data_IF_820857101645
#
_entry.id   IF_820857101645
#
_cell.length_a   1.000
_cell.length_b   1.000
_cell.length_c   1.000
_cell.angle_alpha   90.00
_cell.angle_beta   90.00
_cell.angle_gamma   90.00
#
_symmetry.space_group_name_H-M   'P 1'
#
loop_
_entity.id
_entity.type
_entity.pdbx_description
1 polymer ?
#
# COMPACT_ATOMS: atom_id res chain seq x y z
N UNK A 1 41.46 12.07 6.95
CA UNK A 1 40.17 11.47 6.65
C UNK A 1 39.29 11.97 6.51
N UNK A 2 38.81 11.64 5.03
CA UNK A 2 37.97 12.09 4.13
C UNK A 2 37.98 11.32 2.89
N UNK A 3 36.83 10.37 3.49
CA UNK A 3 36.74 9.63 2.51
C UNK A 3 34.88 9.85 1.72
N UNK A 4 34.87 10.82 0.92
CA UNK A 4 33.30 10.79 0.27
C UNK A 4 32.70 9.61 -0.15
N UNK A 5 31.37 9.32 0.73
CA UNK A 5 30.38 8.32 0.21
C UNK A 5 29.74 8.93 -0.81
N UNK A 6 30.31 8.47 -2.17
CA UNK A 6 29.67 8.46 -3.24
C UNK A 6 28.40 7.57 -3.00
N UNK A 7 27.06 8.04 -3.12
CA UNK A 7 26.05 6.82 -2.92
C UNK A 7 25.85 6.56 -4.39
N UNK A 8 26.32 5.08 -4.94
CA UNK A 8 25.65 4.42 -5.86
C UNK A 8 24.20 4.53 -6.15
N UNK A 9 23.89 5.00 -7.04
CA UNK A 9 22.39 4.81 -7.44
C UNK A 9 21.97 3.08 -7.81
N UNK A 10 21.27 2.67 -6.96
CA UNK A 10 20.93 1.31 -7.01
C UNK A 10 19.58 0.95 -8.23
N UNK A 11 19.76 1.22 -9.33
CA UNK A 11 18.82 0.69 -10.44
C UNK A 11 18.30 0.07 -10.44
N UNK A 12 16.92 0.36 -9.67
CA UNK A 12 16.39 -0.86 -9.23
C UNK A 12 15.32 -1.33 -10.67
N UNK A 13 15.65 -2.07 -11.43
CA UNK A 13 15.23 -2.50 -12.51
C UNK A 13 13.11 -2.76 -12.25
N UNK A 14 12.55 -1.99 -12.88
CA UNK A 14 11.18 -1.93 -12.89
C UNK A 14 10.54 -2.50 -13.59
N UNK A 15 11.07 -4.30 -13.63
CA UNK A 15 10.50 -5.36 -14.52
C UNK A 15 9.04 -5.21 -14.85
N UNK A 16 7.79 -5.16 -15.33
CA UNK A 16 6.58 -5.09 -15.29
C UNK A 16 6.28 -6.54 -14.55
N UNK A 17 5.54 -6.54 -13.67
CA UNK A 17 5.20 -7.48 -12.93
C UNK A 17 4.11 -8.08 -13.49
N UNK A 18 4.15 -8.97 -14.27
CA UNK A 18 3.06 -9.71 -15.19
C UNK A 18 1.98 -10.25 -13.94
N UNK A 19 0.74 -9.50 -13.92
CA UNK A 19 -0.41 -9.87 -12.99
C UNK A 19 -0.79 -11.43 -13.32
N UNK A 20 -0.91 -12.38 -12.97
CA UNK A 20 -1.36 -13.68 -13.07
C UNK A 20 -3.10 -13.34 -13.68
N UNK A 21 -3.36 -13.73 -15.13
CA UNK A 21 -4.41 -14.06 -15.67
C UNK A 21 -5.62 -14.63 -14.19
N UNK A 22 -6.64 -14.46 -13.84
CA UNK A 22 -7.62 -14.71 -12.67
C UNK A 22 -8.10 -16.33 -12.92
N UNK A 23 -8.07 -17.28 -12.43
CA UNK A 23 -9.04 -18.41 -12.63
C UNK A 23 -10.06 -18.44 -13.29
N UNK A 24 -10.63 -18.90 -14.16
CA UNK A 24 -11.75 -19.09 -14.63
C UNK A 24 -12.50 -20.31 -13.97
N UNK A 25 -13.15 -19.42 -12.94
CA UNK A 25 -14.07 -20.55 -11.88
C UNK A 25 -15.53 -20.39 -12.46
N UNK A 26 -15.89 -21.57 -12.21
CA UNK A 26 -17.55 -21.97 -12.13
C UNK A 26 -18.18 -20.45 -11.66
N UNK A 27 -19.36 -19.63 -12.45
CA UNK A 27 -20.23 -18.24 -12.09
C UNK A 27 -20.19 -18.38 -10.36
N UNK A 28 -20.62 -19.61 -9.71
CA UNK A 28 -20.96 -19.64 -8.27
C UNK A 28 -20.22 -19.40 -7.65
N UNK A 29 -18.18 -20.05 -8.24
CA UNK A 29 -17.32 -20.09 -7.69
C UNK A 29 -16.72 -18.97 -7.23
N UNK A 30 -16.97 -18.30 -8.75
CA UNK A 30 -16.30 -16.73 -8.69
C UNK A 30 -17.09 -15.85 -8.10
N UNK A 31 -18.29 -15.99 -7.80
CA UNK A 31 -19.18 -15.07 -6.64
C UNK A 31 -18.43 -15.36 -5.45
N UNK A 32 -18.01 -16.63 -5.28
CA UNK A 32 -17.61 -16.87 -3.49
C UNK A 32 -16.34 -16.24 -3.46
N UNK A 33 -15.51 -16.32 -4.49
CA UNK A 33 -14.04 -15.75 -4.45
C UNK A 33 -14.15 -14.27 -4.71
N UNK A 34 -15.42 -13.62 -5.50
CA UNK A 34 -14.72 -12.35 -4.70
C UNK A 34 -15.52 -11.81 -3.95
N UNK A 35 -16.36 -12.52 -3.30
CA UNK A 35 -17.37 -11.87 -1.81
C UNK A 35 -15.75 -11.60 -1.21
N UNK A 36 -15.02 -12.94 -1.02
CA UNK A 36 -14.51 -13.21 -0.12
C UNK A 36 -13.01 -11.93 0.10
N UNK A 37 -12.53 -12.11 -1.26
CA UNK A 37 -11.89 -10.95 -2.03
C UNK A 37 -11.99 -9.56 -1.49
N UNK A 38 -13.92 -8.90 -1.32
CA UNK A 38 -13.99 -8.06 -1.26
C UNK A 38 -14.25 -7.94 0.23
N UNK A 39 -14.45 -8.75 1.04
CA UNK A 39 -14.22 -9.23 2.27
C UNK A 39 -12.69 -8.41 2.82
N UNK A 40 -11.74 -9.35 1.91
CA UNK A 40 -10.17 -9.08 2.38
C UNK A 40 -9.76 -7.64 2.60
N UNK A 41 -10.23 -6.65 1.33
CA UNK A 41 -10.52 -5.92 0.81
C UNK A 41 -10.77 -4.47 1.82
N UNK A 42 -11.61 -5.04 2.74
CA UNK A 42 -12.59 -4.36 3.50
C UNK A 42 -11.46 -4.42 4.51
N UNK A 43 -11.46 -5.15 5.27
CA UNK A 43 -10.48 -5.72 6.36
C UNK A 43 -9.20 -4.90 6.23
N UNK A 44 -8.87 -4.95 4.72
CA UNK A 44 -7.17 -4.40 4.56
C UNK A 44 -7.67 -2.85 4.58
N UNK A 45 -8.19 -2.25 4.21
CA UNK A 45 -8.80 -0.45 4.09
C UNK A 45 -9.41 -0.26 5.85
N UNK A 46 -9.38 -1.05 6.61
CA UNK A 46 -9.49 -0.82 8.32
C UNK A 46 -7.92 -0.89 8.72
N UNK A 47 -7.28 -1.80 8.67
CA UNK A 47 -6.18 -2.03 8.94
C UNK A 47 -5.20 -0.70 8.56
N UNK A 48 -5.47 -0.04 7.45
CA UNK A 48 -4.57 0.60 6.36
C UNK A 48 -4.91 2.16 7.46
N UNK A 49 -5.93 2.37 7.74
CA UNK A 49 -6.57 3.58 7.80
C UNK A 49 -5.87 3.50 9.49
N UNK A 50 -5.93 2.37 10.59
CA UNK A 50 -5.67 1.95 11.82
C UNK A 50 -4.17 2.72 12.27
N UNK A 51 -3.30 2.24 10.76
CA UNK A 51 -1.95 2.43 10.54
C UNK A 51 -1.21 3.70 10.42
N UNK A 52 -2.30 4.33 9.44
CA UNK A 52 -2.22 6.10 9.35
C UNK A 52 -2.59 7.08 10.37
N UNK A 53 -3.70 6.23 10.87
CA UNK A 53 -4.21 7.11 12.76
C UNK A 53 -2.32 7.12 13.82
N UNK A 54 -2.41 5.83 13.57
CA UNK A 54 -1.06 5.92 14.65
C UNK A 54 0.38 6.24 14.43
N UNK A 55 0.45 5.92 12.94
CA UNK A 55 1.25 7.30 12.55
C UNK A 55 1.37 8.63 12.39
N UNK A 56 -0.05 8.98 12.56
CA UNK A 56 -0.15 10.21 12.82
C UNK A 56 0.28 10.86 14.37
N UNK A 57 -0.17 9.77 14.80
CA UNK A 57 -0.43 10.35 16.58
C UNK A 57 1.71 10.13 16.75
N UNK A 58 2.72 9.65 16.03
CA UNK A 58 4.02 9.57 15.94
C UNK A 58 4.42 10.67 16.61
N UNK A 59 5.69 11.04 17.73
CA UNK A 59 5.94 12.26 17.95
C UNK A 59 6.60 12.63 16.66
N UNK A 60 7.26 11.72 16.07
CA UNK A 60 8.48 12.49 14.75
C UNK A 60 7.47 12.52 13.58
N UNK A 61 6.29 12.86 13.59
CA UNK A 61 5.38 12.93 12.42
C UNK A 61 5.48 13.96 11.71
N UNK A 62 5.84 14.49 10.50
CA UNK A 62 5.82 15.69 10.06
C UNK A 62 5.20 16.14 8.85
N UNK A 63 4.16 16.23 9.09
CA UNK A 63 2.65 16.97 8.10
C UNK A 63 3.22 16.94 6.58
N UNK A 64 4.43 18.13 6.58
CA UNK A 64 4.70 18.36 5.48
C UNK A 64 5.34 17.09 4.57
N UNK A 65 6.38 15.79 5.40
CA UNK A 65 7.14 14.85 4.86
C UNK A 65 5.40 14.33 3.65
N UNK A 66 6.38 14.34 2.05
CA UNK A 66 5.62 13.90 1.16
C UNK A 66 5.10 12.49 1.67
N UNK A 67 5.49 11.38 2.71
CA UNK A 67 5.08 10.10 3.07
C UNK A 67 4.08 10.32 4.08
N UNK A 68 3.73 11.34 4.64
CA UNK A 68 2.47 11.31 5.83
C UNK A 68 1.19 12.26 4.86
N UNK A 69 1.78 13.20 3.71
CA UNK A 69 1.19 13.80 3.07
C UNK A 69 -0.25 12.69 2.15
N UNK A 70 0.69 12.02 1.44
CA UNK A 70 0.28 10.51 0.87
C UNK A 70 -0.27 9.55 1.59
N UNK A 71 -0.19 9.16 2.73
CA UNK A 71 -0.75 8.85 3.60
C UNK A 71 -2.25 9.23 4.00
N UNK A 72 -2.01 10.91 4.31
CA UNK A 72 -3.04 11.34 4.74
C UNK A 72 -4.11 11.66 3.65
N UNK A 73 -3.91 11.75 2.91
CA UNK A 73 -4.85 11.73 1.13
C UNK A 73 -5.61 10.28 1.06
N UNK A 74 -4.67 9.43 1.29
CA UNK A 74 -4.79 8.16 0.95
C UNK A 74 -6.65 7.69 2.01
N UNK A 75 -6.59 8.29 2.82
CA UNK A 75 -7.46 8.19 4.02
C UNK A 75 -8.75 8.81 3.64
N UNK A 76 -9.22 10.07 3.17
CA UNK A 76 -9.55 10.66 2.59
C UNK A 76 -10.94 9.77 1.82
N UNK A 77 -10.06 8.84 0.89
CA UNK A 77 -10.61 8.21 -0.33
C UNK A 77 -11.44 6.68 0.28
N UNK A 78 -11.28 6.41 1.51
CA UNK A 78 -11.62 5.25 2.38
C UNK A 78 -12.86 5.95 2.98
N UNK A 79 -13.83 6.79 2.92
CA UNK A 79 -14.78 7.29 3.35
C UNK A 79 -16.32 6.66 2.85
#
# INVERSE_FOLDING_TARGET
MDTAYEPTEMELSKSPTRTPSPPLLPPCEQLRHNKAQLKRMMTFRKHKAACIEELQAMPDHHPEDPFYARAATELQDIE
#
